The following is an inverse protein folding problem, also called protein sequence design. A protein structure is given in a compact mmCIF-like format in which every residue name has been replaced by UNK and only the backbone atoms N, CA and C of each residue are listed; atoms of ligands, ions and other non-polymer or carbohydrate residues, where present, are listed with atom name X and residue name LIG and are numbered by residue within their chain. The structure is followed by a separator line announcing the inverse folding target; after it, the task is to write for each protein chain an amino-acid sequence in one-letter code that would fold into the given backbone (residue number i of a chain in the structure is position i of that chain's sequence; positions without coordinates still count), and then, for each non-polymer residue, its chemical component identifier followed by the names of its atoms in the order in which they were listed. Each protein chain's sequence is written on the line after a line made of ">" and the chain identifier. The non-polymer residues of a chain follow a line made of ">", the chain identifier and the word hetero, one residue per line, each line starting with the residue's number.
data_IF_600868335356
#
_entry.id   IF_600868335356
#
_cell.length_a   1.000
_cell.length_b   1.000
_cell.length_c   1.000
_cell.angle_alpha   90.00
_cell.angle_beta   90.00
_cell.angle_gamma   90.00
#
_symmetry.space_group_name_H-M   'P 1'
#
loop_
_entity.id
_entity.type
_entity.pdbx_description
1 polymer ?
#
# COMPACT_ATOMS: atom_id res chain seq x y z
N UNK A 1 -23.91 -10.49 7.70
CA UNK A 1 -24.58 -9.26 6.42
C UNK A 1 -23.84 -7.71 6.89
N UNK A 2 -23.04 -7.65 5.45
CA UNK A 2 -22.54 -6.00 5.05
C UNK A 2 -23.62 -5.18 6.01
N UNK A 3 -23.21 -4.14 6.83
CA UNK A 3 -24.19 -3.18 7.25
C UNK A 3 -24.32 -1.71 5.92
N UNK A 4 -25.49 -2.07 5.21
CA UNK A 4 -25.25 -1.11 4.68
C UNK A 4 -25.11 0.52 4.88
N UNK A 5 -23.92 1.17 3.54
CA UNK A 5 -23.58 2.28 3.83
C UNK A 5 -24.41 3.05 4.00
N UNK A 6 -24.23 4.06 5.24
CA UNK A 6 -25.35 5.31 5.27
C UNK A 6 -24.86 6.79 4.30
N UNK A 7 -25.99 7.74 3.86
CA UNK A 7 -25.08 8.65 3.17
C UNK A 7 -24.17 9.89 4.12
N UNK A 8 -24.26 9.30 5.16
CA UNK A 8 -23.29 10.06 6.39
C UNK A 8 -21.61 9.33 5.57
N UNK A 9 -21.52 8.15 5.94
CA UNK A 9 -20.67 7.56 5.00
C UNK A 9 -20.37 8.05 4.12
N UNK A 10 -20.97 7.21 3.41
CA UNK A 10 -20.53 8.47 1.43
C UNK A 10 -19.62 9.52 1.97
N UNK A 11 -20.54 10.80 2.27
CA UNK A 11 -19.90 12.17 2.38
C UNK A 11 -18.80 11.78 2.75
N UNK A 12 -18.76 11.47 3.93
CA UNK A 12 -17.33 11.20 4.66
C UNK A 12 -16.08 10.53 4.17
N UNK A 13 -16.11 9.37 2.65
CA UNK A 13 -15.72 8.72 2.36
C UNK A 13 -15.15 10.03 0.72
N UNK A 14 -16.12 10.51 0.73
CA UNK A 14 -15.74 11.52 -0.95
C UNK A 14 -14.91 12.52 -0.12
N UNK A 15 -15.29 12.85 1.10
CA UNK A 15 -14.32 14.12 1.92
C UNK A 15 -12.89 13.71 2.07
N UNK A 16 -12.73 12.17 2.39
CA UNK A 16 -11.23 11.85 2.44
C UNK A 16 -10.79 11.53 1.18
N UNK A 17 -11.33 11.84 0.16
CA UNK A 17 -10.48 11.62 -1.43
C UNK A 17 -10.11 12.74 -1.86
N UNK A 18 -11.25 13.52 -1.88
CA UNK A 18 -11.00 14.89 -2.22
C UNK A 18 -10.01 15.86 -1.49
N UNK A 19 -9.63 15.15 -0.40
CA UNK A 19 -8.03 15.19 0.65
C UNK A 19 -7.25 15.13 0.09
N UNK A 20 -6.94 13.69 -0.45
CA UNK A 20 -5.81 13.69 -1.27
C UNK A 20 -5.56 14.14 -2.66
N UNK A 21 -6.35 14.71 -3.19
CA UNK A 21 -5.89 15.96 -4.41
C UNK A 21 -4.86 16.91 -3.67
N UNK A 22 -3.97 16.65 -4.97
CA UNK A 22 -2.29 17.12 -4.72
C UNK A 22 -2.45 18.44 -5.53
N UNK A 23 -2.45 19.46 -5.53
CA UNK A 23 -2.50 20.61 -6.23
C UNK A 23 -1.29 20.83 -6.92
N UNK A 24 0.18 20.36 -6.23
CA UNK A 24 1.54 20.51 -6.90
C UNK A 24 1.31 19.25 -8.24
N UNK A 25 0.59 17.92 -7.29
CA UNK A 25 0.79 16.77 -8.93
C UNK A 25 -0.33 17.58 -10.02
N UNK A 26 -1.03 18.33 -9.25
CA UNK A 26 -2.15 19.10 -11.00
C UNK A 26 -1.47 19.12 -11.80
N UNK A 27 -0.41 20.24 -11.09
CA UNK A 27 0.10 21.37 -12.19
C UNK A 27 0.98 20.94 -13.11
N UNK A 28 1.82 19.91 -12.26
CA UNK A 28 2.63 18.99 -12.76
C UNK A 28 2.08 18.32 -14.26
N UNK A 29 1.02 17.51 -13.99
CA UNK A 29 0.46 16.59 -14.81
C UNK A 29 -0.33 17.56 -16.06
N UNK A 30 -0.65 19.31 -15.53
CA UNK A 30 -1.46 19.74 -16.43
C UNK A 30 -0.68 20.16 -17.31
N UNK A 31 0.74 20.55 -16.71
CA UNK A 31 1.77 20.86 -17.93
C UNK A 31 2.45 20.06 -18.86
N UNK A 32 2.69 18.77 -18.70
CA UNK A 32 2.46 17.08 -19.25
C UNK A 32 1.72 17.33 -20.20
N UNK A 33 0.26 17.45 -20.50
CA UNK A 33 -0.68 17.58 -21.36
C UNK A 33 -0.51 18.46 -22.10
N UNK A 34 0.01 20.20 -21.45
CA UNK A 34 0.57 21.52 -22.56
C UNK A 34 1.60 20.74 -23.69
N UNK A 35 2.44 20.28 -22.78
CA UNK A 35 3.94 20.10 -23.85
C UNK A 35 3.84 18.95 -24.36
N UNK A 36 2.47 18.22 -24.32
CA UNK A 36 2.51 16.83 -25.12
C UNK A 36 1.74 17.10 -26.10
N UNK A 37 0.60 17.48 -26.27
CA UNK A 37 -0.86 18.19 -26.58
C UNK A 37 -1.08 19.16 -26.90
N UNK A 38 -0.46 19.99 -26.33
CA UNK A 38 -1.13 21.50 -26.86
C UNK A 38 -2.18 22.04 -25.86
N UNK A 39 -2.14 21.02 -24.78
CA UNK A 39 -3.65 21.42 -24.14
C UNK A 39 -3.48 22.50 -23.04
N UNK A 40 -4.53 23.77 -22.84
CA UNK A 40 -4.59 24.41 -21.87
C UNK A 40 -5.48 23.77 -20.97
N UNK A 41 -5.62 23.20 -20.19
CA UNK A 41 -6.49 22.97 -19.26
C UNK A 41 -6.85 23.87 -17.72
N UNK A 42 -7.96 24.48 -17.60
CA UNK A 42 -7.75 25.23 -16.13
C UNK A 42 -7.55 24.57 -14.86
N UNK A 43 -6.86 24.76 -14.55
CA UNK A 43 -6.49 24.06 -12.46
C UNK A 43 -7.67 23.90 -12.04
N UNK A 44 -7.77 22.97 -11.56
CA UNK A 44 -8.96 22.65 -10.43
C UNK A 44 -9.35 21.70 -10.76
N UNK A 45 -9.70 20.44 -9.88
CA UNK A 45 -10.40 19.09 -10.38
C UNK A 45 -11.67 18.63 -11.26
N UNK A 46 -12.69 20.30 -10.69
CA UNK A 46 -13.74 19.86 -11.87
C UNK A 46 -13.20 20.07 -12.95
N UNK A 47 -12.83 21.21 -13.24
CA UNK A 47 -11.82 21.59 -14.41
C UNK A 47 -11.09 20.51 -15.03
N UNK A 48 -10.12 19.95 -14.66
CA UNK A 48 -9.89 18.62 -15.48
C UNK A 48 -10.79 17.64 -15.40
N UNK A 49 -11.90 17.37 -14.54
CA UNK A 49 -12.60 16.12 -15.23
C UNK A 49 -13.15 16.54 -16.16
N UNK A 50 -14.07 18.02 -16.11
CA UNK A 50 -14.78 18.01 -17.16
C UNK A 50 -13.78 17.96 -18.89
N UNK A 51 -12.76 18.62 -18.92
CA UNK A 51 -11.95 18.79 -19.77
C UNK A 51 -11.29 16.94 -19.89
N UNK A 52 -11.16 16.08 -19.59
CA UNK A 52 -10.74 14.45 -19.83
C UNK A 52 -11.84 13.81 -19.76
N UNK A 53 -13.10 13.59 -18.98
CA UNK A 53 -14.13 12.97 -18.59
C UNK A 53 -14.62 11.78 -20.22
N UNK A 54 -14.42 12.76 -21.14
CA UNK A 54 -14.78 11.92 -22.26
C UNK A 54 -13.62 10.70 -23.15
N UNK A 55 -12.09 10.93 -22.37
CA UNK A 55 -11.01 10.02 -22.69
C UNK A 55 -10.53 10.13 -24.25
N UNK A 56 -10.90 10.67 -24.86
CA UNK A 56 -10.44 11.24 -26.05
C UNK A 56 -8.95 12.07 -25.46
N UNK A 57 -8.35 12.96 -25.19
CA UNK A 57 -7.19 13.36 -24.99
C UNK A 57 -6.18 12.05 -24.57
N UNK A 58 -6.96 11.73 -23.47
CA UNK A 58 -6.10 10.65 -23.26
C UNK A 58 -5.81 9.20 -23.59
N UNK A 59 -6.56 9.43 -24.76
CA UNK A 59 -6.52 8.19 -26.33
C UNK A 59 -4.80 8.57 -26.82
N UNK A 60 -5.43 10.22 -27.06
CA UNK A 60 -4.20 10.91 -27.60
C UNK A 60 -2.75 10.91 -27.09
N UNK A 61 -2.92 11.35 -25.51
CA UNK A 61 -1.54 10.92 -24.76
C UNK A 61 -0.77 9.81 -25.21
N UNK A 62 -1.78 8.94 -25.00
CA UNK A 62 -1.26 7.30 -25.20
C UNK A 62 -0.71 7.13 -26.62
N UNK A 63 -1.44 7.41 -27.55
CA UNK A 63 -0.39 7.75 -28.99
C UNK A 63 0.74 8.19 -28.76
N UNK A 64 0.70 9.58 -28.19
CA UNK A 64 1.96 10.63 -28.04
C UNK A 64 3.21 9.80 -27.34
N UNK A 65 2.55 9.42 -26.33
CA UNK A 65 4.07 8.67 -25.36
C UNK A 65 4.23 6.99 -26.39
N UNK A 66 3.09 6.55 -26.90
CA UNK A 66 3.96 5.34 -27.26
C UNK A 66 4.78 5.83 -28.60
N UNK A 67 4.85 6.59 -29.40
CA UNK A 67 5.43 7.18 -30.53
C UNK A 67 7.01 7.73 -30.07
N UNK A 68 7.08 8.24 -28.30
CA UNK A 68 8.05 8.77 -28.14
C UNK A 68 9.06 7.95 -26.98
N UNK A 69 8.40 6.89 -26.78
CA UNK A 69 8.96 5.76 -26.45
C UNK A 69 9.93 5.14 -27.04
N UNK A 70 11.23 5.20 -27.02
CA UNK A 70 12.74 4.19 -27.88
C UNK A 70 12.51 2.88 -27.43
N UNK A 71 12.24 2.10 -26.23
CA UNK A 71 12.15 0.99 -25.79
C UNK A 71 11.12 0.49 -25.87
N UNK A 72 9.74 0.67 -26.04
CA UNK A 72 8.25 0.77 -25.68
C UNK A 72 8.67 -1.06 -25.57
N UNK A 73 7.48 -1.63 -24.53
CA UNK A 73 7.32 -3.03 -24.87
C UNK A 73 6.10 -3.47 -25.78
N UNK A 74 6.67 -4.88 -25.79
CA UNK A 74 5.96 -5.54 -26.92
C UNK A 74 4.76 -5.14 -27.29
N UNK A 75 4.16 -5.47 -26.38
CA UNK A 75 2.13 -5.47 -25.81
C UNK A 75 1.90 -4.33 -26.08
N UNK A 76 2.70 -3.10 -25.59
CA UNK A 76 2.15 -1.77 -25.40
C UNK A 76 2.60 -1.34 -27.19
N UNK A 77 3.44 -1.66 -27.73
CA UNK A 77 4.18 -1.46 -29.33
C UNK A 77 3.17 -1.95 -30.03
N UNK A 78 2.50 -2.89 -29.86
CA UNK A 78 1.31 -3.29 -30.83
C UNK A 78 0.26 -3.13 -30.62
N UNK A 79 0.00 -2.10 -30.05
CA UNK A 79 -1.43 -1.77 -29.53
C UNK A 79 -1.82 -0.75 -30.72
N UNK A 80 -2.83 -1.02 -31.20
CA UNK A 80 -3.71 0.03 -32.02
C UNK A 80 -4.79 0.89 -31.32
N UNK A 81 -4.12 2.27 -31.36
CA UNK A 81 -5.58 3.01 -30.57
C UNK A 81 -6.00 4.16 -31.47
N UNK A 82 -7.38 4.57 -31.28
CA UNK A 82 -8.22 5.57 -31.79
C UNK A 82 -9.23 5.69 -30.95
N UNK A 83 -8.99 7.08 -30.66
CA UNK A 83 -9.83 7.80 -29.82
C UNK A 83 -11.63 7.74 -30.80
N UNK A 84 -12.42 7.08 -29.72
CA UNK A 84 -13.96 7.31 -30.52
C UNK A 84 -14.36 8.53 -30.14
N UNK A 85 -14.82 9.61 -31.28
CA UNK A 85 -15.59 11.24 -30.92
C UNK A 85 -16.97 10.94 -30.82
N UNK A 86 -17.65 10.07 -30.66
CA UNK A 86 -18.87 9.49 -29.98
C UNK A 86 -19.33 10.19 -29.41
N UNK A 87 -20.51 11.17 -28.37
CA UNK A 87 -20.32 11.32 -27.51
C UNK A 87 -21.21 10.76 -26.23
N UNK A 88 -21.70 9.43 -27.25
CA UNK A 88 -22.86 8.36 -25.64
C UNK A 88 -21.64 7.83 -24.97
N UNK A 89 -22.51 7.68 -23.69
CA UNK A 89 -21.44 7.83 -22.58
C UNK A 89 -20.56 6.03 -22.48
N UNK A 90 -20.94 5.17 -23.46
CA UNK A 90 -20.43 3.94 -23.03
C UNK A 90 -19.14 4.01 -24.27
N UNK A 91 -19.40 5.42 -25.18
CA UNK A 91 -17.90 5.15 -26.13
C UNK A 91 -16.84 6.42 -25.40
N UNK A 92 -17.26 7.67 -24.48
CA UNK A 92 -16.27 8.03 -23.46
C UNK A 92 -15.77 7.25 -22.85
N UNK A 93 -16.70 6.56 -22.01
CA UNK A 93 -15.56 5.56 -20.91
C UNK A 93 -14.79 3.81 -21.78
N UNK A 94 -15.08 3.87 -23.01
CA UNK A 94 -14.63 2.96 -24.07
C UNK A 94 -13.04 3.41 -24.30
N UNK A 95 -13.04 5.17 -24.26
CA UNK A 95 -11.67 5.62 -24.30
C UNK A 95 -10.98 5.75 -23.38
N UNK A 96 -11.64 5.67 -22.03
CA UNK A 96 -10.76 5.62 -20.81
C UNK A 96 -10.12 4.17 -20.70
N UNK A 97 -10.97 3.48 -20.72
CA UNK A 97 -10.31 1.92 -21.01
C UNK A 97 -9.68 1.22 -21.94
N UNK A 98 -9.30 2.23 -23.24
CA UNK A 98 -8.43 2.24 -23.96
C UNK A 98 -6.76 2.45 -23.78
N UNK A 99 -7.40 3.68 -22.98
CA UNK A 99 -5.95 4.65 -21.88
C UNK A 99 -5.56 3.42 -20.75
N UNK A 100 -6.30 2.71 -20.07
CA UNK A 100 -6.02 1.89 -18.93
C UNK A 100 -5.07 0.65 -19.42
N UNK A 101 -5.46 0.19 -20.79
CA UNK A 101 -5.24 -1.13 -21.17
C UNK A 101 -3.82 -0.27 -21.91
N UNK A 102 -3.30 0.55 -22.19
CA UNK A 102 -2.03 0.87 -22.51
C UNK A 102 -1.44 0.86 -21.30
N UNK A 103 -1.55 1.81 -20.26
CA UNK A 103 -0.95 1.69 -19.48
C UNK A 103 -0.69 0.24 -18.49
N UNK A 104 -1.41 -0.52 -18.28
CA UNK A 104 -0.93 -2.03 -18.31
C UNK A 104 -0.10 -2.80 -19.49
N UNK A 105 -0.29 -2.09 -20.42
CA UNK A 105 0.80 -3.13 -21.30
C UNK A 105 2.19 -2.26 -21.49
N UNK A 106 2.40 -0.63 -21.10
CA UNK A 106 3.60 -0.34 -20.36
C UNK A 106 3.80 -0.81 -19.60
N UNK A 107 3.75 -1.31 -18.11
CA UNK A 107 3.87 -2.20 -17.21
C UNK A 107 3.65 -1.23 -15.95
N UNK A 108 2.65 -0.65 -15.94
CA UNK A 108 2.61 -0.24 -14.92
C UNK A 108 1.00 -1.33 -13.83
N UNK A 109 1.09 -1.33 -12.69
CA UNK A 109 0.46 -2.23 -11.66
C UNK A 109 -1.23 -2.08 -11.86
N UNK A 110 -2.07 -2.56 -11.84
CA UNK A 110 -3.47 -2.85 -11.75
C UNK A 110 -4.43 -1.84 -10.69
N UNK A 111 -3.10 -1.95 -9.43
CA UNK A 111 -3.30 -1.11 -7.87
C UNK A 111 -3.00 0.47 -8.11
N UNK A 112 -2.01 1.14 -9.07
CA UNK A 112 -1.44 1.90 -9.69
C UNK A 112 -2.67 2.72 -10.48
N UNK A 113 -3.32 1.83 -11.15
CA UNK A 113 -4.54 2.54 -12.10
C UNK A 113 -5.68 3.10 -11.63
N UNK A 114 -6.21 3.67 -12.00
CA UNK A 114 -7.70 4.35 -11.38
C UNK A 114 -8.90 3.79 -12.37
N UNK A 115 -9.88 3.62 -11.79
CA UNK A 115 -11.17 3.33 -12.59
C UNK A 115 -12.05 4.29 -13.69
N UNK A 116 -12.59 3.44 -14.81
CA UNK A 116 -13.40 4.57 -15.80
C UNK A 116 -13.84 5.70 -15.19
N UNK A 117 -14.68 5.07 -14.06
CA UNK A 117 -15.82 5.77 -13.20
C UNK A 117 -15.08 7.46 -12.16
N UNK A 118 -13.81 6.58 -12.13
CA UNK A 118 -13.13 7.55 -11.08
C UNK A 118 -13.03 8.94 -11.46
N UNK A 119 -12.16 8.87 -13.44
CA UNK A 119 -12.46 10.18 -13.95
C UNK A 119 -13.92 10.58 -14.84
N UNK A 120 -14.59 9.65 -15.25
CA UNK A 120 -15.68 9.76 -15.86
C UNK A 120 -16.91 10.68 -14.85
N UNK A 121 -17.02 10.32 -14.23
CA UNK A 121 -17.69 10.57 -12.90
C UNK A 121 -17.13 11.80 -11.81
N UNK A 122 -15.33 11.52 -12.04
CA UNK A 122 -15.22 12.18 -10.95
C UNK A 122 -15.21 11.75 -9.56
N UNK A 123 -15.19 10.51 -9.30
CA UNK A 123 -15.15 10.21 -7.74
C UNK A 123 -13.86 10.14 -7.47
N UNK A 124 -12.61 9.80 -8.02
CA UNK A 124 -11.56 10.00 -7.24
C UNK A 124 -10.68 10.31 -8.24
N UNK A 125 -10.44 11.67 -8.26
CA UNK A 125 -9.24 12.58 -9.23
C UNK A 125 -7.46 12.33 -8.63
N UNK A 126 -7.66 12.39 -7.26
CA UNK A 126 -6.59 11.71 -6.95
C UNK A 126 -5.38 10.49 -7.60
N UNK A 127 -6.59 9.33 -7.63
CA UNK A 127 -6.16 8.61 -7.94
C UNK A 127 -5.85 8.65 -9.77
N UNK A 128 -6.78 9.07 -10.39
CA UNK A 128 -6.54 9.93 -11.49
C UNK A 128 -5.23 10.53 -11.87
N UNK A 129 -4.56 11.67 -11.22
CA UNK A 129 -3.72 12.13 -10.72
C UNK A 129 -2.39 11.41 -10.97
N UNK A 130 -2.39 10.61 -9.74
CA UNK A 130 -1.63 9.62 -9.30
C UNK A 130 -0.97 8.46 -10.55
N UNK A 131 -1.88 7.92 -11.10
CA UNK A 131 -2.24 7.08 -12.44
C UNK A 131 -1.31 7.96 -13.92
N UNK A 132 -1.52 8.83 -13.69
CA UNK A 132 -0.48 9.77 -15.05
C UNK A 132 0.76 10.12 -14.79
N UNK A 133 1.42 10.66 -13.40
CA UNK A 133 2.08 10.97 -12.79
C UNK A 133 3.31 9.60 -13.18
N UNK A 134 2.49 8.56 -12.60
CA UNK A 134 3.06 7.08 -12.28
C UNK A 134 3.41 6.84 -13.86
N UNK A 135 2.59 6.93 -14.82
CA UNK A 135 2.71 6.73 -16.67
C UNK A 135 3.59 7.41 -16.62
N UNK A 136 4.25 8.77 -15.93
CA UNK A 136 4.91 9.21 -16.72
C UNK A 136 6.91 8.88 -16.21
N UNK A 137 6.46 8.05 -14.88
CA UNK A 137 8.00 7.65 -14.14
C UNK A 137 8.14 6.28 -15.13
N UNK A 138 6.97 5.30 -15.71
CA UNK A 138 7.41 4.73 -16.50
C UNK A 138 8.14 4.57 -17.72
N UNK A 139 7.51 5.44 -18.33
CA UNK A 139 8.04 5.71 -19.70
C UNK A 139 9.57 6.25 -20.19
N UNK A 140 9.89 6.89 -18.46
CA UNK A 140 11.34 6.98 -18.97
C UNK A 140 12.20 6.42 -18.41
N UNK A 141 11.56 4.47 -17.76
CA UNK A 141 12.30 3.62 -18.10
C UNK A 141 12.56 2.62 -19.89
N UNK A 142 11.66 3.82 -20.23
CA UNK A 142 11.95 2.75 -21.40
C UNK A 142 12.31 3.80 -22.65
N UNK A 143 13.25 4.83 -22.04
CA UNK A 143 13.23 5.69 -22.88
C UNK A 143 12.53 6.75 -23.63
N UNK A 144 11.90 7.57 -22.84
CA UNK A 144 11.01 8.76 -23.48
C UNK A 144 11.69 9.64 -23.92
N UNK A 145 11.00 10.14 -25.17
CA UNK A 145 11.97 11.34 -25.85
C UNK A 145 10.79 12.25 -25.25
N UNK A 146 11.11 13.19 -24.71
CA UNK A 146 9.74 14.44 -24.73
C UNK A 146 9.69 14.96 -23.14
N UNK A 147 9.27 15.82 -22.29
CA UNK A 147 9.10 16.24 -21.35
C UNK A 147 8.62 14.95 -20.25
N UNK A 148 9.73 15.68 -19.23
CA UNK A 148 9.20 14.23 -18.18
C UNK A 148 8.66 14.78 -17.31
N UNK A 149 8.13 13.51 -16.48
CA UNK A 149 6.68 14.01 -15.20
C UNK A 149 6.87 12.66 -14.52
N UNK A 150 6.81 13.27 -12.81
CA UNK A 150 6.90 11.99 -11.85
C UNK A 150 8.47 11.84 -11.56
N UNK A 151 8.99 10.70 -11.02
CA UNK A 151 10.03 10.03 -10.14
C UNK A 151 10.82 9.91 -11.44
N UNK A 152 12.14 10.13 -11.48
CA UNK A 152 13.21 9.09 -12.06
C UNK A 152 13.16 7.18 -11.59
N UNK A 153 12.75 7.12 -12.10
CA UNK A 153 13.05 5.56 -12.18
C UNK A 153 14.27 5.21 -11.70
N UNK A 154 14.47 4.31 -10.57
CA UNK A 154 15.45 3.19 -10.29
C UNK A 154 16.11 2.16 -10.74
N UNK A 155 17.30 2.27 -11.46
CA UNK A 155 17.59 0.77 -11.73
C UNK A 155 17.45 0.12 -11.19
N UNK A 156 16.81 -1.84 -11.77
CA UNK A 156 16.91 -2.48 -10.51
C UNK A 156 18.39 -2.73 -10.15
N UNK A 157 18.71 -2.72 -8.84
CA UNK A 157 20.20 -3.92 -8.73
C UNK A 157 19.92 -4.85 -8.38
N UNK A 158 20.28 -5.40 -9.45
CA UNK A 158 20.20 -7.15 -9.59
C UNK A 158 21.38 -7.79 -8.98
N UNK A 159 21.05 -8.28 -7.90
CA UNK A 159 21.57 -8.34 -6.87
C UNK A 159 22.10 -10.41 -7.19
N UNK A 160 23.03 -10.72 -7.99
CA UNK A 160 23.27 -12.08 -8.12
C UNK A 160 23.75 -13.03 -6.74
N UNK A 161 23.48 -13.69 -6.07
CA UNK A 161 24.04 -14.01 -5.04
C UNK A 161 24.52 -16.19 -5.68
N UNK A 162 25.93 -15.82 -4.86
CA UNK A 162 26.66 -17.35 -5.49
C UNK A 162 25.49 -18.24 -4.49
N UNK A 163 25.58 -19.48 -5.08
CA UNK A 163 25.24 -20.69 -4.47
C UNK A 163 25.75 -20.83 -3.25
N UNK A 164 26.89 -20.72 -2.46
CA UNK A 164 27.42 -20.26 -0.93
C UNK A 164 26.58 -19.51 -0.09
N UNK A 165 26.10 -18.52 -0.88
CA UNK A 165 25.93 -17.26 0.09
C UNK A 165 24.29 -17.51 -0.09
N UNK A 166 23.61 -18.46 -1.09
CA UNK A 166 22.48 -18.74 -0.91
C UNK A 166 21.92 -20.13 0.75
N UNK A 167 23.28 -20.49 0.66
CA UNK A 167 23.02 -21.90 1.27
C UNK A 167 23.76 -21.37 2.83
N UNK A 168 24.87 -20.19 3.11
CA UNK A 168 25.30 -19.53 4.12
C UNK A 168 23.78 -18.38 4.51
N UNK A 169 23.10 -18.27 3.54
CA UNK A 169 22.01 -17.46 4.32
C UNK A 169 20.33 -18.52 4.38
N UNK A 170 20.19 -19.57 3.90
CA UNK A 170 19.15 -20.80 4.60
C UNK A 170 19.80 -21.23 6.16
N UNK A 171 21.23 -21.36 6.85
CA UNK A 171 21.59 -21.61 7.52
C UNK A 171 21.17 -20.40 8.94
N UNK A 172 20.96 -19.01 8.36
CA UNK A 172 20.10 -18.18 9.09
C UNK A 172 19.13 -18.61 9.48
N UNK A 173 18.74 -18.43 10.97
CA UNK A 173 16.84 -18.49 11.55
C UNK A 173 17.23 -17.05 11.10
N UNK A 174 16.08 -16.56 11.03
CA UNK A 174 15.55 -14.91 10.80
C UNK A 174 15.38 -14.74 11.54
N UNK A 175 15.28 -13.08 11.99
CA UNK A 175 15.42 -12.03 13.04
C UNK A 175 14.12 -12.11 14.04
N UNK A 176 13.32 -12.75 14.05
CA UNK A 176 12.26 -13.17 15.10
C UNK A 176 12.69 -13.92 15.61
N UNK A 177 13.29 -15.48 15.15
CA UNK A 177 13.88 -16.37 16.21
C UNK A 177 15.23 -16.53 16.57
N UNK A 178 15.93 -15.26 16.45
CA UNK A 178 17.63 -15.12 16.48
C UNK A 178 18.48 -15.89 15.88
N UNK A 179 19.44 -15.11 15.72
CA UNK A 179 20.28 -16.05 14.54
C UNK A 179 21.23 -16.52 15.43
N UNK A 180 21.84 -17.88 15.19
CA UNK A 180 22.60 -19.15 15.75
C UNK A 180 24.13 -19.00 15.68
N UNK A 181 24.35 -17.87 15.21
CA UNK A 181 25.94 -17.20 14.51
C UNK A 181 26.45 -16.44 15.58
N UNK A 182 25.66 -16.14 16.79
CA UNK A 182 26.24 -15.08 17.70
C UNK A 182 25.43 -15.77 19.13
N UNK A 183 24.39 -16.65 19.21
CA UNK A 183 24.16 -16.72 20.17
C UNK A 183 24.16 -18.36 20.58
N UNK A 184 25.27 -18.95 21.00
CA UNK A 184 25.17 -20.04 21.60
C UNK A 184 24.03 -20.33 23.23
N UNK A 185 23.11 -21.52 22.40
CA UNK A 185 22.22 -21.84 23.47
C UNK A 185 23.02 -22.54 24.29
N UNK A 186 23.98 -22.79 24.11
CA UNK A 186 24.98 -23.34 25.45
C UNK A 186 24.80 -23.01 26.82
N UNK A 187 24.10 -23.17 27.76
CA UNK A 187 23.80 -22.67 29.04
C UNK A 187 22.34 -22.12 29.22
N UNK A 188 21.78 -21.99 28.20
CA UNK A 188 19.80 -21.40 28.12
C UNK A 188 19.58 -23.15 28.50
N UNK A 189 18.89 -23.47 29.49
CA UNK A 189 17.92 -24.27 29.81
C UNK A 189 16.83 -24.05 29.26
N UNK A 190 16.29 -24.16 27.92
CA UNK A 190 15.09 -24.28 27.53
C UNK A 190 14.08 -24.90 28.33
N UNK A 191 13.63 -24.56 29.52
CA UNK A 191 12.73 -25.22 30.48
C UNK A 191 12.28 -27.16 30.07
N UNK A 192 13.24 -28.00 30.55
CA UNK A 192 13.09 -29.02 30.27
C UNK A 192 12.03 -29.93 30.02
N UNK A 193 11.73 -29.92 28.52
CA UNK A 193 10.09 -30.76 28.05
C UNK A 193 10.01 -31.42 28.87
N UNK A 194 9.10 -30.98 29.88
CA UNK A 194 8.15 -32.37 31.05
C UNK A 194 6.95 -32.37 30.60
N UNK A 195 6.99 -33.73 29.74
CA UNK A 195 6.24 -34.55 29.46
C UNK A 195 4.93 -34.85 30.55
N UNK A 196 3.69 -34.53 30.36
CA UNK A 196 2.65 -34.68 31.02
C UNK A 196 2.69 -35.99 31.74
N UNK A 197 3.60 -36.90 30.67
CA UNK A 197 3.27 -38.58 31.45
C UNK A 197 4.50 -38.49 32.78
N UNK A 198 5.61 -37.87 32.55
CA UNK A 198 6.93 -37.78 33.60
C UNK A 198 6.02 -37.41 35.10
N UNK A 199 4.97 -36.33 35.09
CA UNK A 199 4.45 -35.77 36.74
C UNK A 199 3.63 -36.89 37.23
N UNK A 200 4.63 -37.53 38.50
CA UNK A 200 3.99 -38.11 39.35
C UNK A 200 2.95 -37.63 40.14
N UNK A 201 1.67 -38.35 40.24
CA UNK A 201 0.67 -37.22 40.98
C UNK A 201 1.16 -36.59 42.50
N UNK A 202 2.38 -37.56 43.50
CA UNK A 202 3.09 -37.09 44.37
C UNK A 202 3.63 -35.89 44.26
N UNK A 203 4.32 -35.20 43.21
CA UNK A 203 4.77 -34.21 43.22
C UNK A 203 4.02 -33.21 43.07
N UNK A 204 2.75 -33.33 42.38
CA UNK A 204 1.98 -32.64 42.76
C UNK A 204 1.56 -31.91 43.93
N UNK A 205 1.33 -32.81 45.30
CA UNK A 205 1.21 -32.36 46.29
C UNK A 205 2.22 -31.68 46.92
N UNK A 206 3.40 -32.02 46.68
CA UNK A 206 4.23 -30.98 47.55
C UNK A 206 4.71 -30.13 47.32
N UNK A 207 4.54 -29.47 46.08
CA UNK A 207 4.94 -27.85 45.13
C UNK A 207 3.84 -27.21 45.05
N UNK A 208 2.20 -27.05 45.26
CA UNK A 208 1.35 -27.07 44.77
C UNK A 208 0.87 -25.43 45.28
N UNK A 209 1.71 -24.93 45.86
CA UNK A 209 1.81 -23.21 45.96
C UNK A 209 2.63 -22.47 45.48
N UNK A 210 3.29 -22.85 44.60
CA UNK A 210 4.40 -21.96 44.06
C UNK A 210 4.57 -21.64 42.60
N UNK A 211 3.77 -22.06 41.71
CA UNK A 211 3.47 -22.43 40.58
C UNK A 211 2.64 -22.40 39.73
N UNK A 212 2.22 -20.87 39.76
CA UNK A 212 1.29 -20.81 38.84
C UNK A 212 1.58 -21.04 37.14
N UNK A 213 0.20 -21.47 36.64
CA UNK A 213 0.45 -22.37 35.27
C UNK A 213 1.36 -21.65 34.08
N UNK A 214 1.94 -21.94 33.17
CA UNK A 214 2.67 -22.10 31.91
C UNK A 214 2.28 -20.94 31.39
N UNK A 215 0.82 -20.16 31.15
CA UNK A 215 1.03 -19.04 30.50
C UNK A 215 1.00 -17.69 31.95
N UNK A 216 0.76 -18.09 33.46
CA UNK A 216 1.30 -17.18 33.81
C UNK A 216 2.58 -16.43 34.13
N UNK A 217 4.12 -17.55 33.92
CA UNK A 217 4.85 -17.79 34.26
C UNK A 217 5.35 -18.04 35.73
N UNK A 218 6.45 -18.18 36.16
CA UNK A 218 6.91 -18.16 37.69
C UNK A 218 7.24 -17.22 38.40
N UNK A 219 6.87 -17.01 39.60
CA UNK A 219 6.86 -16.12 40.62
C UNK A 219 8.13 -16.22 41.21
N UNK A 220 8.70 -16.98 40.81
CA UNK A 220 10.09 -17.60 41.69
C UNK A 220 11.72 -16.23 41.18
N UNK A 221 11.21 -15.55 40.55
CA UNK A 221 12.12 -14.47 39.92
C UNK A 221 11.71 -13.24 39.75
N UNK A 222 10.80 -12.75 39.82
CA UNK A 222 10.23 -11.80 39.27
C UNK A 222 9.48 -10.78 40.90
N UNK A 223 10.44 -10.48 41.36
CA UNK A 223 10.31 -9.19 42.95
C UNK A 223 9.21 -8.05 41.97
N UNK A 224 7.87 -7.91 42.49
CA UNK A 224 7.39 -6.51 42.21
C UNK A 224 7.84 -5.70 43.19
N UNK A 225 9.14 -5.80 43.81
CA UNK A 225 9.34 -4.68 45.14
C UNK A 225 9.79 -3.28 43.99
N UNK A 226 8.84 -2.22 43.81
CA UNK A 226 8.93 -1.02 43.29
C UNK A 226 8.23 -0.54 42.31
N UNK A 227 7.49 -1.53 42.26
CA UNK A 227 6.31 -1.40 40.88
C UNK A 227 5.25 -0.43 41.90
N UNK A 228 4.88 0.54 41.66
CA UNK A 228 3.16 1.04 42.32
C UNK A 228 2.41 1.19 41.26
N UNK A 229 1.70 -0.04 41.09
CA UNK A 229 0.55 0.02 40.81
C UNK A 229 -0.32 0.88 41.22
N UNK A 230 -0.79 1.99 40.29
CA UNK A 230 -1.69 3.33 40.89
C UNK A 230 -2.86 2.88 41.66
N UNK A 231 -3.12 3.64 42.68
CA UNK A 231 -4.21 3.07 43.78
C UNK A 231 -5.43 2.95 43.49
N UNK A 232 -5.69 1.98 43.93
CA UNK A 232 -6.94 0.94 43.23
C UNK A 232 -7.82 1.70 44.11
N UNK A 233 -8.68 2.75 43.72
CA UNK A 233 -9.47 3.06 44.59
C UNK A 233 -10.91 2.36 45.30
N UNK A 234 -10.60 2.05 46.58
CA UNK A 234 -11.79 1.10 47.22
C UNK A 234 -13.17 1.84 46.91
N UNK A 235 -13.64 0.78 46.87
CA UNK A 235 -14.96 1.56 46.98
C UNK A 235 -16.12 1.61 47.90
N UNK A 236 -15.21 0.97 48.93
CA UNK A 236 -15.70 1.32 50.37
C UNK A 236 -15.49 2.67 50.95
N UNK A 237 -14.61 3.94 50.41
CA UNK A 237 -14.18 4.60 51.24
C UNK A 237 -15.24 5.77 50.90
N UNK A 238 -16.40 5.83 50.10
CA UNK A 238 -17.89 6.60 50.19
C UNK A 238 -18.03 6.37 51.46
N UNK A 239 -18.11 7.69 52.30
CA UNK A 239 -18.86 7.75 53.49
C UNK A 239 -20.27 8.04 53.15
N UNK A 240 -21.29 7.85 53.17
CA UNK A 240 -22.51 8.19 53.93
C UNK A 240 -23.33 9.69 54.53
N UNK A 241 -21.85 10.29 54.64
CA UNK A 241 -22.06 11.82 55.56
C UNK A 241 -22.40 12.80 54.41
N UNK A 242 -22.26 13.13 53.27
CA UNK A 242 -22.52 13.74 52.55
C UNK A 242 -23.72 13.94 51.76
N UNK A 243 -24.89 13.64 52.59
CA UNK A 243 -26.06 14.24 51.56
C UNK A 243 -27.03 15.56 52.86
#
# INVERSE_FOLDING_TARGET
>A
MSRAESAGDQVAIRGKIAARYDSDVEREVLSWFNQLLGLDIPPGMQNVQRALHNGIDLVKLAIEVQKRMQNTPPAAKKMKMKPNTLSAPFKQMENIQIFLNFCEKVGMSKTSLFQTVDLYEGRNMAQFMNAVQQLGTECQRYGFDGPVIGAKPVEKNIREFSDEQLKAGQAIIGLQAGTNKCASQSGMSMGGVRHVADIKADDLSREGTGVIGLQSGSNKGASQSGMSMGAVRHVSDIRADDM
#
